data_IF_285459440776
#
_entry.id   IF_285459440776
#
_cell.length_a   1.000
_cell.length_b   1.000
_cell.length_c   1.000
_cell.angle_alpha   90.00
_cell.angle_beta   90.00
_cell.angle_gamma   90.00
#
_symmetry.space_group_name_H-M   'P 1'
#
loop_
_entity.id
_entity.type
_entity.pdbx_description
1 polymer ?
#
# COMPACT_ATOMS: atom_id res chain seq x y z
N UNK A 1 19.33 -10.10 13.89
CA UNK A 1 20.04 -11.06 13.32
C UNK A 1 21.53 -10.64 13.94
N UNK A 2 22.23 -9.93 14.23
CA UNK A 2 23.44 -9.53 15.02
C UNK A 2 23.35 -9.82 16.33
N UNK A 3 22.58 -9.84 17.08
CA UNK A 3 22.13 -10.20 18.11
C UNK A 3 21.96 -11.88 18.40
N UNK A 4 21.19 -12.57 17.42
CA UNK A 4 20.56 -13.98 17.35
C UNK A 4 22.50 -14.53 16.96
N UNK A 5 22.98 -13.86 16.03
CA UNK A 5 24.48 -14.13 15.94
C UNK A 5 25.42 -14.48 17.30
N UNK A 6 25.51 -13.33 18.12
CA UNK A 6 26.15 -13.55 19.05
C UNK A 6 25.62 -14.08 20.27
N UNK A 7 24.35 -14.62 20.13
CA UNK A 7 24.03 -15.71 20.62
C UNK A 7 24.45 -17.07 20.15
N UNK A 8 24.99 -17.07 19.24
CA UNK A 8 25.51 -18.43 18.90
C UNK A 8 24.61 -19.33 17.66
N UNK A 9 23.54 -18.56 17.74
CA UNK A 9 23.11 -18.86 16.45
C UNK A 9 22.29 -18.39 14.89
N UNK A 10 21.84 -19.30 14.74
CA UNK A 10 22.20 -18.84 12.86
C UNK A 10 21.11 -17.62 12.59
N UNK A 11 21.80 -16.45 12.57
CA UNK A 11 20.74 -15.71 11.83
C UNK A 11 19.95 -15.47 11.22
N UNK A 12 20.05 -16.47 9.84
CA UNK A 12 19.07 -16.76 9.07
C UNK A 12 17.40 -17.13 9.65
N UNK A 13 17.67 -17.27 10.79
CA UNK A 13 16.26 -17.83 11.50
C UNK A 13 15.26 -16.69 11.75
N UNK A 14 15.92 -15.36 11.96
CA UNK A 14 15.22 -14.36 11.63
C UNK A 14 14.81 -13.72 10.26
N UNK A 15 13.36 -13.93 10.03
CA UNK A 15 12.76 -13.60 8.70
C UNK A 15 11.39 -13.17 9.05
N UNK A 16 10.72 -12.38 8.37
CA UNK A 16 9.23 -11.59 8.53
C UNK A 16 8.74 -12.78 8.53
N UNK A 17 7.26 -12.73 8.63
CA UNK A 17 6.39 -14.04 8.96
C UNK A 17 5.34 -13.57 8.14
N UNK A 18 5.61 -12.56 6.99
CA UNK A 18 5.00 -12.24 6.37
C UNK A 18 5.47 -11.40 5.20
N UNK A 19 4.79 -11.81 4.18
CA UNK A 19 5.66 -10.71 2.97
C UNK A 19 5.86 -9.13 2.90
N UNK A 20 6.52 -8.39 2.52
CA UNK A 20 6.76 -7.04 2.96
C UNK A 20 7.16 -6.53 2.04
N UNK A 21 6.96 -5.89 1.10
CA UNK A 21 7.20 -4.67 0.01
C UNK A 21 7.80 -3.05 0.63
N UNK A 22 8.84 -3.27 0.28
CA UNK A 22 9.06 -1.65 0.86
C UNK A 22 9.47 -0.81 -0.40
N UNK A 23 8.74 -0.09 -0.33
CA UNK A 23 8.65 1.11 -1.50
C UNK A 23 9.70 2.25 -1.42
N UNK A 24 10.18 2.79 -2.78
CA UNK A 24 11.31 3.90 -2.02
C UNK A 24 10.23 4.99 -2.61
N UNK A 25 9.39 5.76 -2.21
CA UNK A 25 8.37 6.47 -2.99
C UNK A 25 8.60 7.89 -2.24
N UNK A 26 7.99 9.19 -3.55
CA UNK A 26 8.53 10.31 -3.27
C UNK A 26 9.83 10.84 -2.66
N UNK A 27 10.76 9.89 -2.93
CA UNK A 27 12.37 10.38 -3.11
C UNK A 27 13.42 11.24 -3.95
N UNK A 28 12.91 10.80 -4.87
CA UNK A 28 13.44 11.38 -6.26
C UNK A 28 13.12 13.34 -6.21
N UNK A 29 14.03 14.11 -5.61
CA UNK A 29 13.93 15.22 -6.00
C UNK A 29 14.02 16.25 -6.92
N UNK A 30 13.62 16.84 -7.95
CA UNK A 30 13.44 17.59 -9.07
C UNK A 30 14.80 18.87 -8.89
N UNK A 31 16.11 18.28 -9.06
CA UNK A 31 16.99 18.93 -8.90
C UNK A 31 17.28 20.14 -10.33
N UNK A 32 17.30 19.26 -11.28
CA UNK A 32 17.39 19.43 -12.79
C UNK A 32 15.94 19.27 -13.77
N UNK A 33 15.91 20.05 -14.26
CA UNK A 33 14.21 19.92 -14.99
C UNK A 33 14.69 20.58 -16.42
N UNK A 34 13.51 20.36 -17.41
CA UNK A 34 13.31 21.16 -18.80
C UNK A 34 14.18 20.25 -20.10
N UNK A 35 14.88 19.26 -19.63
CA UNK A 35 16.08 18.51 -20.63
C UNK A 35 15.25 17.42 -20.39
N UNK A 36 15.65 15.88 -21.80
CA UNK A 36 15.53 14.80 -21.83
C UNK A 36 16.00 14.10 -20.79
N UNK A 37 17.64 14.90 -20.41
CA UNK A 37 18.42 14.16 -19.37
C UNK A 37 18.03 14.26 -17.71
N UNK A 38 17.06 15.23 -17.53
CA UNK A 38 16.70 15.62 -16.56
C UNK A 38 16.43 14.44 -15.00
N UNK A 39 15.45 13.71 -16.17
CA UNK A 39 15.03 12.55 -14.89
C UNK A 39 16.09 11.38 -14.40
N UNK A 40 17.13 11.04 -15.67
CA UNK A 40 18.56 10.15 -15.11
C UNK A 40 19.30 10.95 -14.15
N UNK A 41 19.38 12.12 -14.52
CA UNK A 41 20.33 13.10 -14.00
C UNK A 41 20.05 13.34 -12.13
N UNK A 42 18.51 13.63 -11.84
CA UNK A 42 18.05 13.15 -10.96
C UNK A 42 18.28 12.34 -9.72
N UNK A 43 17.82 10.89 -10.65
CA UNK A 43 18.48 9.39 -10.29
C UNK A 43 19.42 9.61 -9.57
N UNK A 44 20.55 10.19 -10.56
CA UNK A 44 22.26 9.59 -10.30
C UNK A 44 22.27 10.36 -8.75
N UNK A 45 21.63 12.10 -8.65
CA UNK A 45 21.55 13.06 -7.51
C UNK A 45 20.89 11.97 -6.27
N UNK A 46 19.88 11.06 -6.53
CA UNK A 46 18.84 10.57 -5.34
C UNK A 46 20.23 9.40 -5.12
N UNK A 47 20.58 8.61 -5.50
CA UNK A 47 21.92 7.59 -5.21
C UNK A 47 23.07 8.11 -4.76
N UNK A 48 23.11 9.17 -4.82
CA UNK A 48 24.35 9.81 -3.95
C UNK A 48 24.18 10.52 -3.30
N UNK A 49 23.06 11.08 -2.78
CA UNK A 49 23.10 11.46 -1.85
C UNK A 49 22.97 10.77 -0.62
N UNK A 50 21.79 9.36 -0.76
CA UNK A 50 21.39 8.50 -0.04
C UNK A 50 22.05 7.24 -0.78
N UNK A 51 22.78 6.91 -0.58
CA UNK A 51 23.67 5.65 -0.96
C UNK A 51 23.67 5.04 0.25
N UNK A 52 23.88 5.56 1.61
CA UNK A 52 24.08 4.37 2.87
C UNK A 52 22.45 4.03 2.90
N UNK A 53 21.41 4.57 2.53
CA UNK A 53 19.89 3.64 3.10
C UNK A 53 20.22 2.92 1.21
N UNK A 54 20.37 2.80 0.57
CA UNK A 54 20.38 1.66 -0.50
C UNK A 54 21.41 0.73 -0.25
N UNK A 55 22.48 0.72 0.50
CA UNK A 55 22.60 -0.17 0.62
C UNK A 55 22.44 -0.92 1.33
N UNK A 56 21.77 -0.47 2.55
CA UNK A 56 20.84 -1.10 3.58
C UNK A 56 19.72 -1.48 3.23
N UNK A 57 19.21 -1.02 2.48
CA UNK A 57 17.94 -1.65 1.33
C UNK A 57 18.34 -2.89 0.87
N UNK A 58 19.60 -2.76 -0.19
CA UNK A 58 20.04 -3.83 -0.74
C UNK A 58 20.24 -5.06 0.17
N UNK A 59 21.25 -4.67 1.28
CA UNK A 59 21.46 -5.56 2.22
C UNK A 59 19.89 -6.63 2.71
N UNK A 60 18.87 -5.71 3.09
CA UNK A 60 17.79 -6.40 3.45
C UNK A 60 17.31 -7.02 2.99
N UNK A 61 17.33 -6.57 1.19
CA UNK A 61 16.77 -7.61 0.48
C UNK A 61 17.54 -8.77 -0.05
N UNK A 62 18.59 -8.68 -0.08
CA UNK A 62 19.82 -10.14 0.23
C UNK A 62 19.57 -10.57 1.63
N UNK A 63 19.10 -10.61 2.90
CA UNK A 63 19.08 -11.09 3.88
C UNK A 63 17.83 -11.68 4.52
N UNK A 64 16.88 -11.22 3.59
CA UNK A 64 15.37 -11.46 3.74
C UNK A 64 14.63 -12.38 2.62
N UNK A 65 14.40 -13.44 2.98
CA UNK A 65 13.74 -14.30 1.41
C UNK A 65 12.40 -13.36 1.22
N UNK A 66 11.25 -12.86 2.06
CA UNK A 66 9.75 -12.29 2.22
C UNK A 66 10.27 -10.95 2.18
N UNK A 67 11.36 -9.80 1.73
CA UNK A 67 11.31 -8.82 1.68
C UNK A 67 11.77 -8.59 0.62
N UNK A 68 10.91 -7.38 0.11
CA UNK A 68 11.12 -7.26 -1.31
C UNK A 68 11.33 -5.56 -1.33
N UNK A 69 11.99 -4.60 -2.19
CA UNK A 69 12.33 -3.45 -2.18
C UNK A 69 12.19 -2.67 -3.68
N UNK A 70 11.20 -1.79 -3.55
CA UNK A 70 10.77 -1.03 -5.37
C UNK A 70 11.71 0.15 -5.46
N UNK A 71 12.64 -0.22 -6.22
CA UNK A 71 13.61 1.31 -6.19
C UNK A 71 12.40 2.49 -6.36
N UNK A 72 13.73 3.41 -6.38
CA UNK A 72 13.04 5.32 -6.66
C UNK A 72 12.91 5.01 -8.08
N UNK A 73 11.80 6.24 -8.92
CA UNK A 73 11.89 6.54 -10.07
C UNK A 73 11.07 5.57 -10.76
N UNK A 74 10.24 4.46 -10.23
CA UNK A 74 8.83 3.49 -10.74
C UNK A 74 7.54 4.17 -10.23
N UNK A 75 7.81 5.67 -9.87
CA UNK A 75 6.11 6.07 -9.43
C UNK A 75 5.83 5.88 -8.12
N UNK A 76 5.17 6.45 -8.03
CA UNK A 76 3.79 6.29 -6.44
C UNK A 76 3.54 5.27 -6.62
N UNK A 77 3.40 4.20 -5.89
CA UNK A 77 3.21 2.64 -5.49
C UNK A 77 2.03 3.14 -5.82
N UNK A 78 0.85 4.12 -4.64
CA UNK A 78 -0.23 3.49 -3.90
C UNK A 78 -1.16 4.23 -5.39
N UNK A 79 -0.54 4.97 -6.54
CA UNK A 79 -1.27 6.03 -7.56
C UNK A 79 -1.14 5.07 -8.71
N UNK A 80 0.22 3.75 -8.95
CA UNK A 80 0.60 3.93 -10.46
C UNK A 80 0.55 2.44 -10.69
N UNK A 81 0.83 2.27 -9.02
CA UNK A 81 1.35 0.72 -8.92
C UNK A 81 0.51 -0.48 -8.51
N UNK A 82 -0.32 0.06 -8.01
CA UNK A 82 -1.71 -0.88 -7.18
C UNK A 82 -1.61 -2.23 -7.53
N UNK A 83 -1.91 -2.15 -8.78
CA UNK A 83 -2.28 -3.63 -9.73
C UNK A 83 -0.90 -4.54 -9.82
N UNK A 84 0.42 -3.88 -9.67
CA UNK A 84 1.45 -4.76 -9.42
C UNK A 84 1.90 -5.36 -8.35
N UNK A 85 1.62 -4.41 -7.00
CA UNK A 85 1.67 -5.31 -5.59
C UNK A 85 0.29 -6.23 -5.34
N UNK A 86 -0.74 -5.78 -5.90
CA UNK A 86 -1.70 -6.46 -5.28
C UNK A 86 -1.86 -7.69 -6.31
N UNK A 87 -2.78 -8.91 -5.50
CA UNK A 87 -2.33 -10.35 -5.83
C UNK A 87 -4.17 -11.06 -6.07
N UNK A 88 -4.78 -10.02 -5.48
CA UNK A 88 -5.94 -10.23 -5.16
C UNK A 88 -6.47 -11.41 -4.09
N UNK A 89 -5.92 -12.57 -4.39
CA UNK A 89 -5.97 -13.78 -4.00
C UNK A 89 -4.57 -14.51 -3.73
N UNK A 90 -4.03 -14.60 -2.68
CA UNK A 90 -3.06 -15.28 -1.99
C UNK A 90 -2.79 -16.69 -1.81
N UNK A 91 -1.72 -17.37 -2.32
CA UNK A 91 -1.56 -18.82 -1.88
C UNK A 91 -0.65 -19.08 -0.75
N UNK A 92 -0.72 -19.95 0.35
CA UNK A 92 0.48 -20.69 1.39
C UNK A 92 0.51 -21.78 1.30
N UNK A 93 1.23 -22.55 0.81
CA UNK A 93 2.09 -23.93 0.91
C UNK A 93 1.89 -24.23 2.90
N UNK A 94 0.82 -25.22 3.22
CA UNK A 94 1.21 -25.90 4.79
C UNK A 94 1.11 -27.26 4.72
N UNK A 95 1.30 -28.05 5.96
CA UNK A 95 1.60 -29.42 5.75
C UNK A 95 0.48 -29.96 5.51
N UNK A 96 -0.42 -29.77 5.21
CA UNK A 96 -2.13 -30.05 4.66
C UNK A 96 -2.20 -29.54 3.43
N UNK A 97 -1.32 -28.78 2.86
CA UNK A 97 -1.25 -28.59 1.41
C UNK A 97 -1.96 -26.94 1.16
N UNK A 98 -2.12 -27.18 -0.01
CA UNK A 98 -1.65 -25.34 -0.44
C UNK A 98 -3.23 -24.57 -0.02
N UNK A 99 -3.25 -23.87 0.79
CA UNK A 99 -4.41 -22.76 1.23
C UNK A 99 -4.53 -21.43 0.69
N UNK A 100 -5.63 -20.92 -0.02
CA UNK A 100 -5.66 -19.97 -0.81
C UNK A 100 -6.80 -18.90 0.30
N UNK A 101 -6.34 -17.76 0.14
CA UNK A 101 -6.85 -16.63 1.10
C UNK A 101 -7.01 -15.07 0.29
N UNK A 102 -7.82 -14.29 0.38
CA UNK A 102 -7.98 -12.81 0.01
C UNK A 102 -7.09 -12.58 0.09
N UNK A 103 -6.53 -11.61 -0.45
CA UNK A 103 -5.29 -10.75 -0.38
C UNK A 103 -5.64 -9.68 1.14
N UNK A 104 -4.91 -9.06 1.38
CA UNK A 104 -5.17 -7.83 2.87
C UNK A 104 -4.09 -7.78 3.00
N UNK A 105 -3.68 -6.20 3.14
CA UNK A 105 -2.16 -5.69 2.87
C UNK A 105 -2.50 -4.61 5.01
N UNK A 106 -1.32 -3.95 5.45
CA UNK A 106 -1.02 -2.95 6.05
C UNK A 106 -0.30 -2.07 5.54
N UNK A 107 -0.23 -1.14 5.62
CA UNK A 107 0.66 0.30 5.12
C UNK A 107 0.82 0.78 6.20
N UNK A 108 2.08 1.57 5.90
CA UNK A 108 2.44 3.06 6.85
C UNK A 108 2.70 4.08 6.89
N UNK A 109 1.82 4.13 4.81
CA UNK A 109 1.83 5.30 4.62
C UNK A 109 0.25 5.97 4.46
N UNK A 110 -0.19 7.38 4.15
CA UNK A 110 -1.77 7.84 3.84
C UNK A 110 -2.35 7.07 2.70
N UNK A 111 -1.72 6.60 2.16
CA UNK A 111 -2.26 6.50 0.72
C UNK A 111 -2.78 4.84 0.51
N UNK A 112 -2.20 4.27 1.90
CA UNK A 112 -2.54 2.34 1.95
C UNK A 112 -3.85 2.23 1.43
N UNK A 113 -4.66 3.47 1.87
CA UNK A 113 -6.56 2.49 1.83
C UNK A 113 -6.82 2.50 0.37
N UNK A 114 -5.72 3.42 -0.57
CA UNK A 114 -6.32 3.35 -2.14
C UNK A 114 -6.26 1.80 -2.60
N UNK A 115 -6.05 0.40 -2.16
CA UNK A 115 -5.70 -0.46 -2.48
C UNK A 115 -6.93 -1.35 -2.43
N UNK A 116 -7.79 -0.18 -1.81
CA UNK A 116 -9.16 -1.19 -1.48
C UNK A 116 -9.86 -0.90 -2.59
N UNK A 117 -9.72 0.30 -3.75
CA UNK A 117 -10.04 0.36 -5.19
C UNK A 117 -9.97 -1.19 -6.21
N UNK A 118 -9.29 -1.59 -5.69
CA UNK A 118 -9.07 -2.91 -6.50
C UNK A 118 -9.79 -4.31 -5.41
N UNK A 119 -10.98 -3.85 -4.76
CA UNK A 119 -11.22 -4.80 -3.98
C UNK A 119 -10.45 -5.31 -2.48
N UNK A 120 -9.35 -5.26 -2.65
CA UNK A 120 -8.10 -6.16 -1.64
C UNK A 120 -8.59 -4.32 0.28
N UNK A 121 -8.68 -4.99 1.34
CA UNK A 121 -8.36 -4.46 2.01
C UNK A 121 -7.24 -4.31 2.92
N UNK A 122 -6.99 -2.49 2.71
CA UNK A 122 -5.39 -2.35 2.99
C UNK A 122 -6.08 -1.18 4.02
N UNK A 123 -4.78 -1.24 5.18
CA UNK A 123 -4.98 -0.74 6.44
C UNK A 123 -4.14 -0.17 6.58
N UNK A 124 -4.21 1.15 7.02
CA UNK A 124 -3.06 2.38 7.57
C UNK A 124 -3.17 2.21 8.75
N UNK A 125 -1.77 2.18 9.25
CA UNK A 125 -0.99 1.43 10.93
C UNK A 125 -0.01 2.29 10.96
N UNK A 126 0.45 2.82 12.18
CA UNK A 126 1.83 2.74 12.62
C UNK A 126 3.10 1.88 12.10
N UNK A 127 4.16 2.79 12.57
CA UNK A 127 5.61 1.87 11.79
C UNK A 127 5.59 0.46 12.90
N UNK A 128 5.01 0.75 13.98
CA UNK A 128 5.12 0.03 15.42
C UNK A 128 4.16 -1.57 15.29
N UNK A 129 2.91 -1.35 14.61
CA UNK A 129 1.85 -2.08 14.23
C UNK A 129 2.40 -3.03 12.97
N UNK A 130 3.01 -1.79 12.19
CA UNK A 130 3.34 -2.70 11.12
C UNK A 130 4.69 -4.07 11.37
N UNK A 131 5.48 -3.61 12.21
CA UNK A 131 6.28 -4.22 12.71
C UNK A 131 6.29 -5.30 13.63
N UNK A 132 4.38 -4.97 14.83
CA UNK A 132 4.30 -6.51 15.28
C UNK A 132 3.72 -7.43 13.92
N UNK A 133 2.83 -6.74 12.74
CA UNK A 133 2.74 -8.03 11.76
C UNK A 133 3.99 -8.19 11.32
N UNK A 134 5.14 -7.95 11.22
CA UNK A 134 6.47 -8.68 10.41
C UNK A 134 6.27 -9.62 11.22
N UNK A 135 6.86 -9.76 12.79
CA UNK A 135 7.07 -10.33 13.88
C UNK A 135 6.21 -11.49 13.55
N UNK A 136 4.67 -11.61 13.37
CA UNK A 136 3.62 -12.35 13.74
C UNK A 136 2.70 -12.15 15.02
N UNK A 137 2.95 -10.91 15.45
CA UNK A 137 2.26 -10.67 16.40
C UNK A 137 0.72 -9.98 15.98
N UNK A 138 -0.33 -10.52 16.64
CA UNK A 138 -1.59 -10.00 16.06
C UNK A 138 -2.08 -8.75 16.30
N UNK A 139 -2.73 -8.11 15.44
CA UNK A 139 -3.55 -6.86 15.50
C UNK A 139 -4.79 -6.75 15.82
N UNK A 140 -5.10 -6.32 17.00
CA UNK A 140 -6.17 -6.04 17.60
C UNK A 140 -7.23 -5.03 17.44
N UNK A 141 -8.91 -5.64 16.87
CA UNK A 141 -9.41 -4.12 16.71
C UNK A 141 -10.57 -4.68 17.01
N UNK A 142 -11.48 -3.76 17.25
CA UNK A 142 -13.46 -3.92 16.97
C UNK A 142 -13.37 -4.29 16.09
N UNK A 143 -14.75 -5.40 15.84
CA UNK A 143 -15.23 -5.74 14.20
C UNK A 143 -16.15 -3.94 14.09
N UNK A 144 -15.93 -3.69 12.92
CA UNK A 144 -16.60 -2.53 12.47
C UNK A 144 -17.65 -2.50 12.12
N UNK A 145 -18.87 -1.56 12.04
CA UNK A 145 -20.03 -1.55 11.52
C UNK A 145 -19.90 -1.23 9.54
N UNK A 146 -20.60 -2.01 9.09
CA UNK A 146 -20.40 -1.81 7.61
C UNK A 146 -21.51 -0.66 7.54
N UNK A 147 -21.40 0.05 6.46
CA UNK A 147 -21.86 1.72 6.03
C UNK A 147 -22.06 1.29 4.42
N UNK A 148 -23.23 0.66 3.62
CA UNK A 148 -23.29 0.62 2.46
C UNK A 148 -23.44 2.03 1.66
N UNK A 149 -23.08 2.52 0.47
CA UNK A 149 -22.89 3.51 -0.02
C UNK A 149 -23.32 3.27 -2.10
N UNK A 150 -24.80 3.48 -1.80
CA UNK A 150 -25.23 3.02 -3.58
C UNK A 150 -24.71 4.06 -4.34
N UNK A 151 -24.17 3.96 -5.44
CA UNK A 151 -23.86 4.46 -6.74
C UNK A 151 -24.56 4.41 -7.14
N UNK A 152 -25.47 5.08 -7.96
CA UNK A 152 -26.25 5.03 -9.70
C UNK A 152 -26.18 5.96 -9.94
N UNK A 153 -26.34 5.43 -11.32
CA UNK A 153 -26.05 6.61 -13.02
C UNK A 153 -24.72 6.64 -13.10
N UNK A 154 -24.29 7.91 -14.08
CA UNK A 154 -22.77 7.99 -14.00
C UNK A 154 -22.61 9.63 -13.82
N UNK A 155 -21.16 9.74 -13.94
CA UNK A 155 -20.98 11.53 -13.87
C UNK A 155 -21.03 12.00 -14.79
N UNK A 156 -21.87 13.01 -15.10
CA UNK A 156 -22.28 14.46 -16.13
C UNK A 156 -20.60 14.52 -16.70
N UNK A 157 -21.21 14.82 -18.01
CA UNK A 157 -20.34 15.79 -18.73
C UNK A 157 -19.49 16.98 -17.90
N UNK A 158 -18.35 17.21 -17.68
CA UNK A 158 -17.73 18.37 -17.45
C UNK A 158 -18.35 18.27 -15.50
N UNK A 159 -18.03 17.05 -14.66
CA UNK A 159 -17.91 16.50 -13.38
C UNK A 159 -16.60 15.60 -13.37
N UNK A 160 -15.69 15.50 -12.52
CA UNK A 160 -14.39 15.10 -12.44
C UNK A 160 -14.46 14.23 -10.90
N UNK A 161 -14.31 13.15 -11.29
CA UNK A 161 -13.31 12.32 -9.82
C UNK A 161 -13.71 13.06 -8.29
N UNK A 162 -12.55 14.01 -8.57
CA UNK A 162 -12.57 15.01 -7.17
C UNK A 162 -13.75 15.45 -6.99
N UNK A 163 -14.79 16.23 -7.58
CA UNK A 163 -15.99 16.24 -7.37
C UNK A 163 -16.82 15.18 -7.23
N UNK A 164 -16.70 14.15 -7.38
CA UNK A 164 -17.20 13.42 -6.57
C UNK A 164 -16.79 12.43 -5.25
N UNK A 165 -15.59 12.73 -5.17
CA UNK A 165 -15.04 11.86 -4.06
C UNK A 165 -15.44 13.50 -2.90
N UNK A 166 -15.12 14.69 -3.31
CA UNK A 166 -15.30 15.66 -2.18
C UNK A 166 -16.97 15.38 -2.18
N UNK A 167 -17.37 15.13 -2.99
CA UNK A 167 -19.30 14.74 -2.59
C UNK A 167 -19.91 14.14 -1.49
N UNK A 168 -18.92 12.73 -2.12
CA UNK A 168 -19.06 11.39 -1.12
C UNK A 168 -18.40 11.35 0.06
N UNK A 169 -17.29 12.46 0.69
CA UNK A 169 -16.69 12.59 1.74
C UNK A 169 -17.57 13.50 2.48
N UNK A 170 -18.06 14.58 1.82
CA UNK A 170 -18.84 15.86 2.70
C UNK A 170 -19.82 14.73 3.47
N UNK A 171 -21.01 13.88 2.34
CA UNK A 171 -21.90 12.78 2.91
C UNK A 171 -21.61 12.02 4.10
N UNK A 172 -20.21 11.50 3.78
CA UNK A 172 -19.92 10.32 4.98
C UNK A 172 -19.52 11.08 6.30
N UNK A 173 -18.86 12.33 6.19
CA UNK A 173 -18.37 12.75 7.43
C UNK A 173 -19.81 13.58 7.89
N UNK A 174 -20.91 13.95 6.87
CA UNK A 174 -21.81 14.36 8.26
C UNK A 174 -22.75 12.88 8.85
N UNK A 175 -22.69 11.97 8.11
CA UNK A 175 -22.85 10.70 8.80
C UNK A 175 -22.26 10.28 9.94
N UNK A 176 -21.05 10.23 10.11
CA UNK A 176 -19.94 10.08 11.21
C UNK A 176 -19.72 8.52 11.03
N UNK A 177 -19.32 8.37 10.09
CA UNK A 177 -18.33 6.65 9.84
C UNK A 177 -17.27 6.62 9.96
N UNK A 178 -16.48 7.21 10.70
CA UNK A 178 -15.31 6.80 11.75
C UNK A 178 -14.93 5.61 12.39
N UNK A 179 -14.55 4.65 12.18
CA UNK A 179 -14.34 3.51 12.56
C UNK A 179 -14.70 2.74 11.73
N UNK A 180 -15.81 2.86 10.86
CA UNK A 180 -16.49 1.72 10.46
C UNK A 180 -16.05 1.69 9.05
N UNK A 181 -16.55 0.71 8.28
CA UNK A 181 -16.49 0.15 6.72
C UNK A 181 -17.36 0.75 5.63
N UNK A 182 -17.19 1.27 4.75
CA UNK A 182 -17.84 2.14 3.92
C UNK A 182 -17.38 1.20 2.62
N UNK A 183 -19.00 0.57 2.20
CA UNK A 183 -19.10 -0.30 1.31
C UNK A 183 -19.86 0.07 -0.40
N UNK A 184 -19.00 0.19 -1.27
CA UNK A 184 -19.96 1.00 -2.56
C UNK A 184 -20.59 0.07 -3.92
N UNK A 185 -21.27 0.16 -3.50
CA UNK A 185 -21.94 -0.72 -4.49
C UNK A 185 -22.31 0.08 -5.74
N UNK A 186 -23.71 -0.67 -6.32
CA UNK A 186 -24.47 -0.57 -7.65
C UNK A 186 -23.87 -0.33 -8.76
N UNK A 187 -24.70 0.27 -9.68
CA UNK A 187 -24.13 0.25 -11.15
C UNK A 187 -23.19 1.50 -11.43
N UNK A 188 -23.30 2.66 -10.86
CA UNK A 188 -22.73 3.70 -10.60
C UNK A 188 -20.99 3.37 -10.40
N UNK A 189 -20.91 2.71 -8.77
CA UNK A 189 -19.62 2.30 -8.73
C UNK A 189 -18.92 0.83 -10.12
N UNK A 190 -19.48 0.46 -10.49
CA UNK A 190 -18.92 -0.33 -11.78
C UNK A 190 -18.60 0.41 -12.84
N UNK A 191 -19.38 1.42 -12.93
CA UNK A 191 -18.74 2.89 -14.35
C UNK A 191 -17.50 3.33 -13.89
N UNK A 192 -17.03 3.22 -12.39
CA UNK A 192 -15.83 4.01 -12.35
C UNK A 192 -14.49 3.30 -12.63
N UNK A 193 -13.58 3.62 -13.00
CA UNK A 193 -12.29 3.99 -13.08
C UNK A 193 -11.50 2.80 -11.76
N UNK A 194 -10.57 2.41 -12.52
CA UNK A 194 -9.61 2.00 -10.82
C UNK A 194 -9.03 3.34 -10.05
N UNK A 195 -8.73 3.95 -10.69
CA UNK A 195 -8.08 5.46 -10.63
C UNK A 195 -9.00 6.23 -9.71
N UNK A 196 -10.93 6.36 -9.96
CA UNK A 196 -11.59 7.29 -9.47
C UNK A 196 -11.99 6.36 -8.04
N UNK A 197 -12.18 4.64 -7.85
CA UNK A 197 -12.08 4.18 -6.92
C UNK A 197 -11.40 4.34 -5.83
N UNK A 198 -9.63 4.33 -5.95
CA UNK A 198 -9.07 4.45 -5.65
C UNK A 198 -8.50 5.99 -4.59
N UNK A 199 -9.19 6.98 -5.35
CA UNK A 199 -9.16 8.25 -4.92
C UNK A 199 -10.23 8.53 -3.94
N UNK A 200 -11.25 7.41 -4.10
CA UNK A 200 -12.56 7.67 -3.47
C UNK A 200 -12.11 6.75 -1.80
N UNK A 201 -11.50 5.97 -2.07
CA UNK A 201 -10.88 4.61 -0.66
C UNK A 201 -9.69 5.71 -0.16
N UNK A 202 -9.13 6.53 -0.49
CA UNK A 202 -8.31 7.16 0.48
C UNK A 202 -8.77 8.43 1.01
N UNK A 203 -9.66 9.29 0.55
CA UNK A 203 -10.54 10.22 0.97
C UNK A 203 -11.62 10.12 1.65
N UNK A 204 -12.69 9.12 1.42
CA UNK A 204 -13.71 8.98 2.08
C UNK A 204 -13.91 8.20 3.75
#
# INVERSE_FOLDING_TARGET
RSAVAELGKDAAMIEPLVPVDLVVDHSVQVDKAGTAQAFKENMAIEFERNMERYEFLKWGQQAFETFQVVPPGIGIVHQVNLEYLAKVVQQRETNDGSVFYPDTLVGTDSHTTMINGLGIVGWGVGGIEAEAGMLGQPVYFLTPEVVGVELTGSLKEGITATDLTLTITEKLRALGVVGKFVEYYGEGARKLSLADRATIANMA
#
